data_IF_345078833516
#
_entry.id   IF_345078833516
#
_cell.length_a   1.000
_cell.length_b   1.000
_cell.length_c   1.000
_cell.angle_alpha   90.00
_cell.angle_beta   90.00
_cell.angle_gamma   90.00
#
_symmetry.space_group_name_H-M   'P 1'
#
loop_
_entity.id
_entity.type
_entity.pdbx_description
1 polymer ?
#
# COMPACT_ATOMS: atom_id res chain seq x y z
N UNK A 1 6.73 23.21 -2.85
CA UNK A 1 7.56 21.99 -2.06
C UNK A 1 7.05 21.46 -0.99
N UNK A 2 5.39 22.43 -0.31
CA UNK A 2 5.09 22.06 1.07
C UNK A 2 4.04 21.11 0.39
N UNK A 3 3.10 21.08 -0.83
CA UNK A 3 2.48 20.15 -1.02
C UNK A 3 2.54 18.64 -1.81
N UNK A 4 3.93 18.75 -2.02
CA UNK A 4 4.76 17.28 -2.71
C UNK A 4 5.27 16.40 -1.49
N UNK A 5 4.95 16.93 -0.29
CA UNK A 5 5.49 16.26 1.28
C UNK A 5 4.72 16.38 1.79
N UNK A 6 3.53 17.05 1.66
CA UNK A 6 2.44 16.24 2.26
C UNK A 6 1.68 14.80 1.65
N UNK A 7 1.72 15.05 0.22
CA UNK A 7 1.01 13.80 -0.61
C UNK A 7 2.37 12.83 -0.40
N UNK A 8 3.40 12.90 -0.43
CA UNK A 8 4.20 11.97 0.14
C UNK A 8 3.85 10.73 1.20
N UNK A 9 3.55 11.86 2.83
CA UNK A 9 3.11 11.57 3.99
C UNK A 9 2.13 11.19 3.84
N UNK A 10 1.05 11.25 3.37
CA UNK A 10 0.39 10.75 2.97
C UNK A 10 -0.04 8.99 2.28
N UNK A 11 0.83 8.98 1.40
CA UNK A 11 1.08 8.26 0.78
C UNK A 11 2.12 6.75 1.83
N UNK A 12 2.66 7.53 1.64
CA UNK A 12 3.29 6.26 2.82
C UNK A 12 2.40 5.34 4.28
N UNK A 13 1.52 6.50 4.78
CA UNK A 13 1.20 6.15 5.64
C UNK A 13 -1.00 5.31 5.49
N UNK A 14 -0.78 5.76 4.27
CA UNK A 14 -1.47 4.54 3.01
C UNK A 14 -1.00 2.93 3.00
N UNK A 15 0.29 3.32 2.33
CA UNK A 15 1.13 1.57 2.03
C UNK A 15 0.90 1.16 3.15
N UNK A 16 1.47 1.91 4.30
CA UNK A 16 1.69 1.47 5.57
C UNK A 16 0.54 0.72 6.42
N UNK A 17 -0.56 1.54 6.35
CA UNK A 17 -1.72 0.79 6.78
C UNK A 17 -2.13 -0.47 5.85
N UNK A 18 -1.91 -0.77 4.57
CA UNK A 18 -2.27 -1.99 3.81
C UNK A 18 -1.20 -2.93 3.96
N UNK A 19 0.29 -2.65 4.69
CA UNK A 19 0.97 -3.54 4.66
C UNK A 19 0.66 -3.87 5.89
N UNK A 20 0.47 -3.43 7.28
CA UNK A 20 -0.13 -3.64 8.63
C UNK A 20 -1.26 -4.65 8.44
N UNK A 21 -2.12 -4.07 7.63
CA UNK A 21 -3.42 -4.88 7.68
C UNK A 21 -2.78 -6.47 7.21
N UNK A 22 -1.96 -6.20 5.38
CA UNK A 22 -1.44 -7.31 5.05
C UNK A 22 -1.04 -8.64 6.33
N UNK A 23 -0.03 -7.71 7.02
CA UNK A 23 0.44 -8.62 7.90
C UNK A 23 -0.64 -9.48 9.23
N UNK A 24 -1.07 -8.74 9.53
CA UNK A 24 -2.25 -8.91 10.82
C UNK A 24 -3.30 -9.84 10.37
N UNK A 25 -3.66 -9.89 8.78
CA UNK A 25 -4.28 -10.46 8.42
C UNK A 25 -3.39 -11.89 8.04
N UNK A 26 -2.30 -12.62 7.39
CA UNK A 26 -1.72 -13.12 7.14
C UNK A 26 -0.93 -14.54 7.86
N UNK A 27 -1.35 -13.43 9.56
CA UNK A 27 -0.84 -14.43 10.59
C UNK A 27 -1.80 -16.05 10.86
N UNK A 28 -3.11 -15.84 10.11
CA UNK A 28 -3.82 -17.07 10.01
C UNK A 28 -3.39 -18.16 9.01
N UNK A 29 -2.95 -17.56 8.35
CA UNK A 29 -2.84 -17.96 6.88
C UNK A 29 -1.44 -18.68 7.51
N UNK A 30 -0.04 -17.79 7.87
CA UNK A 30 0.99 -18.48 7.91
C UNK A 30 0.86 -19.98 8.66
N UNK A 31 0.03 -19.48 10.38
CA UNK A 31 0.12 -20.26 11.22
C UNK A 31 -0.40 -22.03 10.80
N UNK A 32 -1.91 -21.48 10.01
CA UNK A 32 -2.24 -22.79 9.60
C UNK A 32 -1.62 -23.34 7.83
N UNK A 33 -0.74 -23.11 7.43
CA UNK A 33 -0.20 -23.11 6.33
C UNK A 33 -1.53 -22.86 5.25
N UNK A 34 -2.20 -21.60 5.39
CA UNK A 34 -3.49 -22.14 4.34
C UNK A 34 -2.95 -20.63 2.87
N UNK A 35 -1.95 -20.99 2.24
CA UNK A 35 -2.05 -20.36 0.59
C UNK A 35 -3.16 -19.91 0.25
N UNK A 36 -4.55 -20.14 -0.09
CA UNK A 36 -5.96 -19.73 -0.42
C UNK A 36 -6.10 -18.62 -0.03
N UNK A 37 -5.93 -18.53 1.53
CA UNK A 37 -5.83 -17.42 2.13
C UNK A 37 -5.14 -16.36 1.84
N UNK A 38 -3.62 -16.58 1.89
CA UNK A 38 -2.76 -15.82 2.00
C UNK A 38 -2.68 -15.37 0.70
N UNK A 39 -3.08 -15.92 -0.65
CA UNK A 39 -3.37 -15.59 -1.75
C UNK A 39 -4.33 -14.53 -2.14
N UNK A 40 -5.86 -14.81 -1.66
CA UNK A 40 -6.61 -14.07 -1.38
C UNK A 40 -6.32 -12.37 -0.73
N UNK A 41 -5.64 -12.37 0.31
CA UNK A 41 -4.72 -11.24 0.92
C UNK A 41 -4.12 -10.11 -0.20
N UNK A 42 -3.32 -11.31 -0.36
CA UNK A 42 -2.18 -10.51 -1.38
C UNK A 42 -3.28 -10.05 -2.49
N UNK A 43 -4.17 -10.37 -3.03
CA UNK A 43 -4.92 -10.00 -4.42
C UNK A 43 -6.02 -9.26 -3.91
N UNK A 44 -6.30 -8.97 -2.50
CA UNK A 44 -6.92 -7.62 -1.92
C UNK A 44 -5.97 -6.37 -2.17
N UNK A 45 -4.75 -6.67 -1.45
CA UNK A 45 -4.07 -5.79 -1.56
C UNK A 45 -3.46 -4.81 -3.19
N UNK A 46 -3.31 -6.07 -4.14
CA UNK A 46 -3.19 -5.78 -5.36
C UNK A 46 -4.62 -4.70 -5.90
N UNK A 47 -5.47 -5.24 -5.75
CA UNK A 47 -6.78 -4.11 -6.21
C UNK A 47 -6.54 -2.68 -6.39
N UNK A 48 -5.69 -2.38 -5.10
CA UNK A 48 -5.09 -0.91 -4.99
C UNK A 48 -4.34 -0.57 -6.04
N UNK A 49 -4.87 1.04 -6.89
CA UNK A 49 -3.99 1.29 -8.23
C UNK A 49 -2.63 1.03 -7.95
N UNK A 50 -1.99 1.99 -6.93
CA UNK A 50 -0.90 1.85 -6.50
C UNK A 50 0.18 1.43 -6.33
N UNK A 51 -0.53 -0.27 -6.21
CA UNK A 51 0.64 -0.95 -5.69
C UNK A 51 1.06 -1.76 -6.78
N UNK A 52 2.54 -1.91 -6.82
CA UNK A 52 3.68 -2.99 -7.72
C UNK A 52 3.35 -4.45 -7.75
N UNK A 53 3.69 -4.42 -6.27
CA UNK A 53 3.36 -6.00 -5.82
C UNK A 53 3.01 -6.27 -4.51
N UNK A 54 2.99 -7.57 -3.99
CA UNK A 54 2.22 -7.78 -2.35
C UNK A 54 3.40 -9.30 -2.16
N UNK A 55 4.09 -9.95 -1.70
CA UNK A 55 4.27 -10.80 -1.26
C UNK A 55 4.57 -10.71 0.13
N UNK A 56 4.02 -12.28 0.35
CA UNK A 56 4.63 -13.00 1.95
C UNK A 56 5.43 -13.71 2.30
N UNK A 57 6.08 -13.91 3.45
CA UNK A 57 7.28 -14.67 3.37
C UNK A 57 7.14 -15.59 4.91
N UNK A 58 7.77 -16.94 4.85
CA UNK A 58 7.89 -17.28 5.55
C UNK A 58 8.74 -16.94 7.11
N UNK A 59 9.27 -17.39 8.20
CA UNK A 59 10.41 -17.25 9.33
C UNK A 59 11.79 -17.32 8.27
N UNK A 60 11.79 -18.19 7.41
CA UNK A 60 13.00 -18.14 6.55
C UNK A 60 13.08 -17.60 5.63
N UNK A 61 12.11 -16.79 5.06
CA UNK A 61 12.25 -15.78 4.04
C UNK A 61 11.77 -16.49 2.85
N UNK A 62 11.54 -17.37 2.46
CA UNK A 62 10.54 -18.21 1.31
C UNK A 62 9.68 -18.00 0.77
N UNK A 63 9.21 -17.25 -0.36
CA UNK A 63 7.84 -16.85 -0.68
C UNK A 63 6.62 -18.15 -0.46
N UNK A 64 5.96 -17.87 0.15
CA UNK A 64 4.55 -18.19 0.32
C UNK A 64 3.58 -17.87 -0.04
N UNK A 65 3.50 -16.17 -0.69
CA UNK A 65 2.49 -16.27 -2.06
C UNK A 65 3.48 -14.72 -3.01
N UNK A 66 3.06 -14.61 -3.73
CA UNK A 66 3.98 -13.81 -4.50
C UNK A 66 2.67 -13.13 -5.60
N UNK A 67 2.34 -11.99 -5.17
CA UNK A 67 1.55 -11.18 -6.33
C UNK A 67 2.33 -9.90 -7.22
N UNK A 68 2.39 -9.44 -8.29
CA UNK A 68 2.65 -8.50 -8.84
C UNK A 68 2.40 -8.38 -10.64
N UNK A 69 2.40 -6.84 -10.38
CA UNK A 69 1.88 -6.05 -11.83
C UNK A 69 2.26 -7.05 -12.63
N UNK A 70 1.45 -7.17 -14.43
CA UNK A 70 1.91 -7.51 -15.42
C UNK A 70 3.33 -7.07 -16.05
N UNK A 71 3.31 -5.19 -15.60
CA UNK A 71 4.12 -4.64 -16.03
C UNK A 71 5.69 -4.55 -15.50
N UNK A 72 5.36 -5.24 -14.15
CA UNK A 72 6.37 -5.48 -12.97
C UNK A 72 6.54 -7.01 -13.15
N UNK A 73 7.25 -7.75 -13.55
CA UNK A 73 7.07 -9.08 -13.84
C UNK A 73 7.68 -10.15 -12.93
N UNK A 74 9.00 -9.24 -12.01
CA UNK A 74 9.53 -10.23 -11.09
C UNK A 74 10.09 -9.16 -10.04
N UNK A 75 9.44 -9.68 -8.78
CA UNK A 75 9.92 -9.35 -7.44
C UNK A 75 11.31 -9.11 -7.70
N UNK A 76 12.14 -8.38 -7.64
CA UNK A 76 13.71 -8.21 -7.82
C UNK A 76 14.46 -9.03 -6.96
N UNK A 77 15.66 -9.59 -7.17
CA UNK A 77 16.11 -10.51 -6.30
C UNK A 77 17.06 -9.61 -5.42
N UNK A 78 17.08 -8.02 -5.20
CA UNK A 78 17.35 -7.74 -3.80
C UNK A 78 16.37 -7.18 -3.32
N UNK A 79 15.07 -7.36 -3.45
CA UNK A 79 14.05 -7.36 -2.52
C UNK A 79 14.32 -8.29 -1.81
N UNK A 80 14.33 -9.77 -2.51
CA UNK A 80 14.09 -10.84 -1.72
C UNK A 80 15.56 -11.07 -0.70
N UNK A 81 16.40 -10.46 -1.43
CA UNK A 81 17.77 -10.30 -0.39
C UNK A 81 17.36 -9.64 0.92
N UNK A 82 16.80 -8.24 0.44
CA UNK A 82 16.28 -7.39 1.69
C UNK A 82 15.74 -7.94 2.95
N UNK A 83 14.83 -8.77 1.92
CA UNK A 83 13.97 -9.71 3.58
C UNK A 83 14.71 -10.52 3.72
N UNK A 84 15.33 -11.75 3.72
CA UNK A 84 16.31 -12.21 4.51
C UNK A 84 17.25 -11.67 5.46
N UNK A 85 17.66 -9.81 4.59
CA UNK A 85 18.92 -9.61 5.82
C UNK A 85 18.66 -8.84 6.79
N UNK A 86 16.68 -8.02 6.74
CA UNK A 86 15.51 -7.83 7.71
C UNK A 86 15.23 -8.63 8.61
N UNK A 87 14.66 -10.42 8.28
CA UNK A 87 14.66 -11.48 9.22
C UNK A 87 15.83 -11.85 9.75
N UNK A 88 16.80 -11.91 9.46
CA UNK A 88 18.25 -11.75 10.34
C UNK A 88 18.64 -10.86 11.26
N UNK A 89 18.37 -9.66 11.13
CA UNK A 89 19.14 -8.59 11.87
C UNK A 89 17.93 -7.96 12.90
N UNK A 90 16.19 -7.54 12.15
CA UNK A 90 15.63 -6.72 12.85
C UNK A 90 14.09 -6.78 13.14
N UNK A 91 13.95 -8.74 12.89
CA UNK A 91 12.66 -9.24 12.48
C UNK A 91 11.55 -8.70 13.26
N UNK A 92 11.48 -7.99 13.95
CA UNK A 92 10.33 -7.18 14.76
C UNK A 92 10.16 -6.03 14.81
N UNK A 93 10.92 -5.52 13.98
CA UNK A 93 10.61 -3.90 13.31
C UNK A 93 10.14 -3.99 12.18
N UNK A 94 8.93 -3.18 11.99
CA UNK A 94 8.42 -2.59 10.86
C UNK A 94 9.51 -1.92 10.36
N UNK A 95 10.06 -2.50 8.44
CA UNK A 95 11.02 -1.53 8.07
C UNK A 95 10.73 -0.92 6.36
N UNK A 96 10.77 0.25 6.35
CA UNK A 96 10.14 0.94 4.71
C UNK A 96 11.58 1.58 4.18
N UNK A 97 11.73 1.55 2.62
CA UNK A 97 13.01 1.83 2.01
C UNK A 97 12.16 2.35 0.65
N UNK A 98 12.96 3.51 0.19
CA UNK A 98 12.69 3.92 -0.88
C UNK A 98 13.84 3.43 -2.28
N UNK A 99 13.13 3.03 -2.79
CA UNK A 99 14.23 2.58 -4.05
C UNK A 99 13.68 2.32 -5.71
N UNK A 100 14.80 3.57 -6.47
CA UNK A 100 14.38 3.82 -7.69
C UNK A 100 13.01 4.31 -7.44
N UNK A 101 12.23 4.28 -8.08
CA UNK A 101 10.36 5.05 -8.65
C UNK A 101 9.60 4.56 -7.68
N UNK A 102 9.81 3.45 -6.20
CA UNK A 102 9.20 2.76 -5.38
C UNK A 102 9.48 3.04 -3.80
N UNK A 103 8.53 2.93 -3.20
CA UNK A 103 8.52 2.63 -1.86
C UNK A 103 8.10 1.36 -1.27
N UNK A 104 8.68 0.78 -0.42
CA UNK A 104 8.97 -0.50 -0.15
C UNK A 104 8.55 -0.76 1.06
N UNK A 105 7.39 -1.28 1.81
CA UNK A 105 7.01 -1.84 3.25
C UNK A 105 7.78 -2.89 3.37
N UNK A 106 8.07 -3.10 4.21
CA UNK A 106 8.41 -4.98 5.07
C UNK A 106 7.52 -5.27 6.17
N UNK A 107 6.92 -5.58 6.61
CA UNK A 107 5.91 -5.46 8.03
C UNK A 107 6.29 -6.84 8.37
N UNK A 108 6.34 -6.91 9.95
CA UNK A 108 6.58 -8.01 10.38
C UNK A 108 5.48 -8.57 10.85
N UNK A 109 4.91 -9.97 10.41
CA UNK A 109 4.46 -11.11 10.64
C UNK A 109 4.16 -11.66 12.33
N UNK A 110 3.60 -11.17 13.06
CA UNK A 110 3.40 -12.17 14.55
C UNK A 110 2.35 -12.58 14.82
N UNK A 111 2.78 -14.39 15.19
CA UNK A 111 2.01 -15.04 15.53
C UNK A 111 2.20 -15.61 17.01
N UNK A 112 0.82 -15.26 18.15
CA UNK A 112 0.97 -15.54 19.29
C UNK A 112 1.24 -17.10 19.55
N UNK A 113 2.77 -16.91 20.55
CA UNK A 113 3.35 -18.25 21.03
C UNK A 113 2.11 -18.48 22.14
N UNK A 114 1.58 -19.71 21.55
CA UNK A 114 0.72 -20.46 22.74
C UNK A 114 1.89 -21.22 23.60
N UNK A 115 2.09 -20.20 24.40
CA UNK A 115 2.82 -21.02 25.68
C UNK A 115 2.10 -22.43 26.11
N UNK A 116 2.78 -24.00 25.95
CA UNK A 116 2.84 -25.14 25.93
C UNK A 116 3.00 -25.04 27.53
N UNK A 117 2.64 -24.23 28.56
CA UNK A 117 2.58 -24.25 29.84
C UNK A 117 1.52 -25.38 30.27
N UNK A 118 2.31 -26.18 30.64
CA UNK A 118 1.12 -27.72 31.47
C UNK A 118 0.65 -27.12 32.61
N UNK A 119 -0.75 -27.66 32.09
CA UNK A 119 -1.64 -27.85 33.58
C UNK A 119 -2.32 -26.31 33.58
N UNK A 120 -3.46 -26.10 32.69
CA UNK A 120 -4.67 -24.82 33.38
C UNK A 120 -5.46 -25.47 34.75
N UNK A 121 -4.72 -24.32 35.44
CA UNK A 121 -5.59 -24.12 36.29
C UNK A 121 -6.51 -22.71 35.93
N UNK A 122 -7.89 -23.68 35.89
CA UNK A 122 -9.46 -23.18 35.21
C UNK A 122 -9.92 -21.87 36.48
N UNK A 123 -9.29 -21.01 36.58
CA UNK A 123 -9.95 -20.22 37.49
C UNK A 123 -9.12 -18.57 37.02
N UNK A 124 -9.14 -17.30 35.93
CA UNK A 124 -8.50 -16.44 36.12
C UNK A 124 -9.56 -15.72 35.23
N UNK A 125 -10.24 -14.90 34.98
CA UNK A 125 -11.31 -13.77 34.22
C UNK A 125 -9.95 -12.89 33.72
N UNK A 126 -9.25 -12.91 32.96
CA UNK A 126 -8.25 -12.25 32.27
C UNK A 126 -8.36 -12.41 30.90
N UNK A 127 -9.86 -11.65 30.21
CA UNK A 127 -10.07 -11.52 29.35
C UNK A 127 -9.36 -10.12 28.74
N UNK A 128 -8.41 -10.10 27.82
CA UNK A 128 -7.61 -8.96 27.20
C UNK A 128 -6.56 -8.39 28.08
N UNK A 129 -6.11 -9.37 28.15
CA UNK A 129 -4.48 -8.10 28.53
C UNK A 129 -3.70 -8.23 27.04
N UNK A 130 -3.66 -7.16 26.29
CA UNK A 130 -2.62 -7.36 25.41
C UNK A 130 -0.96 -8.17 25.74
N UNK A 131 -1.02 -8.72 25.20
CA UNK A 131 0.68 -9.74 25.39
C UNK A 131 1.06 -8.36 24.99
N UNK A 132 2.76 -8.62 25.73
CA UNK A 132 3.33 -7.53 25.49
C UNK A 132 4.10 -7.84 24.85
N UNK A 133 4.92 -6.65 23.91
CA UNK A 133 5.71 -7.47 22.63
C UNK A 133 7.04 -8.63 22.54
N UNK A 134 7.28 -8.22 24.23
CA UNK A 134 8.39 -9.59 24.33
C UNK A 134 7.95 -11.26 24.16
N UNK A 135 6.69 -11.41 23.90
CA UNK A 135 6.19 -12.56 23.57
C UNK A 135 5.72 -12.89 22.59
N UNK A 136 5.64 -12.26 21.37
CA UNK A 136 5.22 -12.44 20.12
C UNK A 136 6.43 -12.79 19.06
N UNK A 137 6.77 -13.71 18.76
CA UNK A 137 7.61 -14.14 17.86
C UNK A 137 7.22 -13.76 15.68
N UNK A 138 8.33 -13.58 15.63
CA UNK A 138 7.95 -13.16 13.83
C UNK A 138 8.08 -14.50 13.33
N UNK A 139 7.21 -15.21 12.25
CA UNK A 139 7.12 -16.30 12.26
C UNK A 139 7.00 -15.53 10.60
N UNK A 140 6.82 -14.85 9.50
CA UNK A 140 6.97 -14.07 8.42
C UNK A 140 7.24 -12.77 8.31
N UNK A 141 7.07 -12.55 7.32
CA UNK A 141 7.17 -10.64 6.46
C UNK A 141 6.18 -10.71 5.83
N UNK A 142 5.15 -9.91 5.46
CA UNK A 142 4.73 -9.00 4.96
C UNK A 142 5.23 -8.10 3.80
N UNK A 143 5.49 -8.12 2.11
CA UNK A 143 6.19 -7.10 1.64
C UNK A 143 5.67 -6.63 0.94
N UNK A 144 5.23 -5.04 0.73
CA UNK A 144 4.04 -4.38 -0.53
C UNK A 144 5.24 -3.29 -1.35
N UNK A 145 5.33 -3.36 -2.58
CA UNK A 145 6.00 -2.36 -2.89
C UNK A 145 4.54 -1.08 -3.80
N UNK A 146 5.35 -0.17 -3.41
CA UNK A 146 4.20 1.10 -4.20
C UNK A 146 4.72 1.77 -5.24
N UNK A 147 4.30 2.11 -6.06
CA UNK A 147 4.63 3.17 -7.13
C UNK A 147 4.29 4.78 -6.78
N UNK A 148 5.72 5.51 -7.01
CA UNK A 148 5.26 7.01 -6.80
C UNK A 148 5.06 7.67 -8.42
N UNK A 149 5.34 6.77 -9.05
CA UNK A 149 4.93 7.28 -10.99
C UNK A 149 3.19 7.41 -11.12
N UNK A 150 3.03 6.37 -10.34
CA UNK A 150 1.32 6.20 -10.90
C UNK A 150 0.50 7.35 -10.17
N UNK A 151 1.14 7.50 -9.00
CA UNK A 151 0.42 9.05 -8.44
C UNK A 151 0.41 9.94 -9.01
N UNK A 152 1.86 10.13 -9.09
CA UNK A 152 2.17 11.53 -10.42
C UNK A 152 1.76 11.42 -11.70
N UNK A 153 1.56 10.59 -12.27
CA UNK A 153 0.38 10.75 -13.43
C UNK A 153 -0.89 10.69 -13.38
N UNK A 154 -1.45 9.89 -12.59
CA UNK A 154 -3.02 10.45 -12.10
C UNK A 154 -3.38 12.10 -11.92
N UNK A 155 -2.57 12.54 -11.13
CA UNK A 155 -2.73 13.63 -10.97
C UNK A 155 -2.02 14.50 -12.45
N UNK A 156 -1.63 14.24 -13.19
CA UNK A 156 -1.24 15.08 -14.46
C UNK A 156 -2.34 14.88 -15.84
N UNK A 157 -2.84 13.97 -15.51
CA UNK A 157 -4.08 13.52 -16.31
C UNK A 157 -5.30 14.51 -15.73
N UNK A 158 -5.32 14.33 -14.03
CA UNK A 158 -7.11 15.48 -13.71
C UNK A 158 -6.08 16.64 -14.02
N UNK A 159 -5.17 17.26 -14.03
CA UNK A 159 -4.63 18.63 -14.52
C UNK A 159 -4.73 18.89 -15.60
N UNK A 160 -4.21 18.26 -16.77
CA UNK A 160 -5.26 18.13 -18.14
C UNK A 160 -6.35 17.96 -18.64
N UNK A 161 -7.09 17.35 -17.63
CA UNK A 161 -8.55 17.61 -17.70
C UNK A 161 -9.37 19.13 -17.71
N UNK A 162 -8.57 19.36 -16.24
CA UNK A 162 -9.10 20.93 -15.77
C UNK A 162 -8.75 21.84 -16.79
N UNK A 163 -7.47 21.71 -17.32
CA UNK A 163 -6.98 22.77 -18.54
C UNK A 163 -7.40 22.93 -19.35
N UNK A 164 -8.05 21.60 -19.79
CA UNK A 164 -9.06 21.34 -21.30
C UNK A 164 -10.39 22.04 -20.89
N UNK A 165 -11.34 21.93 -19.97
CA UNK A 165 -12.35 22.29 -19.35
C UNK A 165 -12.06 24.18 -19.17
N UNK A 166 -11.07 24.68 -18.58
CA UNK A 166 -10.59 25.48 -18.98
C UNK A 166 -10.77 26.46 -20.08
N UNK A 167 -9.90 25.87 -20.68
CA UNK A 167 -9.92 26.72 -22.64
C UNK A 167 -11.34 26.18 -23.09
N UNK A 168 -12.45 24.90 -23.24
CA UNK A 168 -13.61 25.20 -23.52
C UNK A 168 -14.31 26.07 -23.32
N UNK A 169 -14.19 26.63 -21.90
CA UNK A 169 -15.02 27.51 -20.88
C UNK A 169 -15.02 28.80 -21.62
N UNK A 170 -13.40 29.53 -21.48
CA UNK A 170 -13.05 30.45 -22.11
C UNK A 170 -13.69 30.76 -23.77
N UNK A 171 -13.28 29.88 -24.24
CA UNK A 171 -13.31 30.05 -25.96
C UNK A 171 -14.87 30.38 -25.46
N UNK A 172 -16.10 29.59 -24.97
CA UNK A 172 -17.47 29.56 -25.00
C UNK A 172 -17.74 31.59 -24.65
N UNK A 173 -17.17 31.55 -23.62
CA UNK A 173 -17.47 33.21 -22.94
C UNK A 173 -17.12 34.13 -24.23
N UNK A 174 -15.46 33.56 -24.94
CA UNK A 174 -15.26 34.45 -25.88
C UNK A 174 -16.49 34.60 -27.22
N UNK A 175 -16.72 33.76 -27.48
CA UNK A 175 -18.00 33.78 -28.61
C UNK A 175 -19.05 34.36 -28.10
N UNK A 176 -19.50 34.05 -27.02
CA UNK A 176 -21.08 34.64 -25.83
C UNK A 176 -20.78 36.01 -26.06
N UNK A 177 -19.75 36.57 -25.64
CA UNK A 177 -19.13 38.01 -26.06
C UNK A 177 -19.19 38.82 -27.26
N UNK A 178 -18.81 38.01 -28.14
CA UNK A 178 -18.35 38.52 -29.44
C UNK A 178 -19.93 38.16 -29.66
N UNK A 179 -20.84 37.98 -29.99
CA UNK A 179 -22.24 38.08 -30.62
C UNK A 179 -23.22 39.07 -29.73
N UNK A 180 -22.74 38.79 -27.96
CA UNK A 180 -23.87 39.74 -27.55
C UNK A 180 -23.41 41.58 -27.96
N UNK A 181 -21.88 41.74 -27.99
CA UNK A 181 -21.37 42.65 -29.11
C UNK A 181 -21.92 43.38 -30.21
N UNK A 182 -22.23 41.97 -31.36
CA UNK A 182 -22.54 42.61 -32.62
C UNK A 182 -24.33 42.38 -32.17
N UNK A 183 -25.17 42.13 -31.64
CA UNK A 183 -26.44 42.14 -31.24
C UNK A 183 -26.78 43.18 -30.72
N UNK A 184 -25.73 44.30 -29.77
CA UNK A 184 -25.83 45.54 -29.55
C UNK A 184 -25.64 46.65 -30.92
N UNK A 185 -24.52 46.31 -31.57
CA UNK A 185 -24.37 47.16 -32.26
C UNK A 185 -25.24 47.22 -33.40
N UNK A 186 -26.00 46.24 -33.98
CA UNK A 186 -26.97 46.01 -35.01
C UNK A 186 -28.04 47.29 -35.02
N UNK A 187 -27.66 48.43 -35.87
CA UNK A 187 -28.41 49.24 -35.96
C UNK A 187 -30.00 48.86 -35.78
N UNK A 188 -31.19 49.76 -35.17
CA UNK A 188 -32.69 49.88 -35.33
C UNK A 188 -32.97 50.11 -36.71
N UNK A 189 -32.85 50.09 -37.71
CA UNK A 189 -33.41 50.55 -38.87
C UNK A 189 -35.26 50.16 -38.76
#
# INVERSE_FOLDING_TARGET
DQERSLMLREFQRHGFSLAENLAYSAEYGILFNDNDILEKLADGVMKDRDMLFAMIVDAQGHPLVEKSLQDFPEIEASVRQRVQDILQNTPTVPFTGHYDDMYQIFMPVFVPTVQKDGEADARSDAAHQPLEPEQRETQGMAVIGVSFNRVTESLAEIQKQVIRLAIVVLGVALVASRLLVELINRPIE
#
